data_IF_370282711220
#
_entry.id   IF_370282711220
#
_cell.length_a   1.000
_cell.length_b   1.000
_cell.length_c   1.000
_cell.angle_alpha   90.00
_cell.angle_beta   90.00
_cell.angle_gamma   90.00
#
_symmetry.space_group_name_H-M   'P 1'
#
loop_
_entity.id
_entity.type
_entity.pdbx_description
1 polymer ?
#
# COMPACT_ATOMS: atom_id res chain seq x y z
N UNK A 1 32.04 15.78 26.21
CA UNK A 1 33.60 15.85 25.46
C UNK A 1 33.32 14.02 24.88
N UNK A 2 33.27 13.51 23.94
CA UNK A 2 33.52 12.52 23.28
C UNK A 2 34.52 12.90 22.76
N UNK A 3 35.28 11.70 22.92
CA UNK A 3 37.27 12.02 22.41
C UNK A 3 37.17 11.76 21.16
N UNK A 4 37.43 11.79 19.76
CA UNK A 4 36.96 11.96 18.73
C UNK A 4 38.07 10.80 17.97
N UNK A 5 39.00 9.97 18.91
CA UNK A 5 40.11 9.57 18.59
C UNK A 5 39.55 7.64 18.88
N UNK A 6 38.09 7.44 19.66
CA UNK A 6 38.00 6.04 20.09
C UNK A 6 36.85 5.55 19.06
N UNK A 7 37.37 4.64 18.21
CA UNK A 7 36.51 3.84 17.65
C UNK A 7 35.34 3.23 18.40
N UNK A 8 33.98 3.26 17.17
CA UNK A 8 33.00 3.00 18.10
C UNK A 8 33.36 1.47 18.57
N UNK A 9 32.60 0.79 19.73
CA UNK A 9 32.26 0.02 20.26
C UNK A 9 32.67 -1.35 19.34
N UNK A 10 31.55 -1.52 18.68
CA UNK A 10 30.95 -2.02 17.43
C UNK A 10 32.36 -2.52 16.71
N UNK A 11 33.01 -1.47 15.96
CA UNK A 11 33.75 -1.36 15.11
C UNK A 11 35.27 -2.13 15.89
N UNK A 12 35.64 -2.31 17.13
CA UNK A 12 36.87 -2.48 17.83
C UNK A 12 36.20 -3.90 17.89
N UNK A 13 35.03 -4.37 18.39
CA UNK A 13 34.80 -5.77 18.22
C UNK A 13 34.85 -6.85 17.06
N UNK A 14 34.27 -6.05 15.66
CA UNK A 14 34.41 -6.55 14.79
C UNK A 14 35.62 -6.60 13.93
N UNK A 15 36.71 -5.79 14.13
CA UNK A 15 38.31 -6.03 14.23
C UNK A 15 38.59 -6.88 15.09
N UNK A 16 38.72 -6.91 16.28
CA UNK A 16 39.14 -7.85 16.90
C UNK A 16 38.75 -9.86 16.53
N UNK A 17 37.29 -9.34 15.89
CA UNK A 17 36.81 -10.77 15.28
C UNK A 17 37.34 -11.20 14.47
N UNK A 18 37.77 -10.36 13.63
CA UNK A 18 38.68 -10.45 12.44
C UNK A 18 39.76 -10.88 12.73
N UNK A 19 41.07 -10.18 13.36
CA UNK A 19 41.92 -10.38 13.99
C UNK A 19 42.18 -12.24 14.70
N UNK A 20 41.17 -12.52 15.37
CA UNK A 20 40.94 -13.82 15.69
C UNK A 20 40.73 -14.83 14.85
N UNK A 21 39.80 -14.52 13.38
CA UNK A 21 40.08 -15.38 12.85
C UNK A 21 40.75 -15.57 12.01
N UNK A 22 41.62 -14.38 11.43
CA UNK A 22 42.99 -14.70 11.11
C UNK A 22 44.00 -15.92 11.59
N UNK A 23 43.84 -15.14 12.83
CA UNK A 23 45.15 -15.92 14.09
C UNK A 23 44.22 -17.72 13.73
N UNK A 24 43.29 -17.90 14.10
CA UNK A 24 42.89 -19.19 14.00
C UNK A 24 43.28 -20.05 12.45
N UNK A 25 42.89 -19.45 11.30
CA UNK A 25 43.52 -19.66 10.08
C UNK A 25 45.21 -20.01 10.21
N UNK A 26 45.51 -19.11 10.93
CA UNK A 26 47.38 -19.16 10.82
C UNK A 26 47.35 -20.25 11.95
N UNK A 27 47.01 -20.37 12.92
CA UNK A 27 46.99 -22.26 13.82
C UNK A 27 46.86 -23.12 13.19
N UNK A 28 45.61 -23.18 12.19
CA UNK A 28 45.14 -24.29 11.83
C UNK A 28 45.91 -24.79 10.72
N UNK A 29 46.77 -23.78 9.90
CA UNK A 29 47.79 -24.37 9.13
C UNK A 29 48.88 -24.94 9.60
N UNK A 30 49.26 -24.79 10.52
CA UNK A 30 50.06 -24.79 11.73
C UNK A 30 49.80 -26.20 12.07
N UNK A 31 48.67 -26.47 12.27
CA UNK A 31 48.04 -27.46 13.30
C UNK A 31 48.62 -28.85 12.00
N UNK A 32 48.19 -28.56 11.02
CA UNK A 32 48.35 -29.46 9.77
C UNK A 32 49.67 -29.78 9.79
N UNK A 33 50.38 -29.08 9.41
CA UNK A 33 52.17 -29.09 9.49
C UNK A 33 52.92 -30.07 11.11
N UNK A 34 52.12 -29.83 11.84
CA UNK A 34 52.76 -30.62 13.06
C UNK A 34 51.65 -31.81 13.20
N UNK A 35 50.86 -32.06 12.39
CA UNK A 35 50.13 -33.55 11.92
C UNK A 35 50.82 -34.01 10.93
N UNK A 36 51.17 -33.62 9.96
CA UNK A 36 52.42 -33.96 9.17
C UNK A 36 53.57 -34.74 9.26
N UNK A 37 54.47 -33.90 10.48
CA UNK A 37 55.52 -34.07 10.98
C UNK A 37 55.42 -35.26 12.55
N UNK A 38 53.82 -35.42 12.74
CA UNK A 38 53.99 -36.77 13.72
C UNK A 38 53.86 -37.83 13.42
N UNK A 39 53.09 -37.82 11.77
CA UNK A 39 52.39 -38.87 11.09
C UNK A 39 53.91 -39.43 10.47
N UNK A 40 55.13 -38.07 10.22
CA UNK A 40 56.29 -38.80 9.84
C UNK A 40 56.78 -39.61 10.99
N UNK A 41 57.39 -38.87 11.87
CA UNK A 41 58.00 -39.71 13.06
C UNK A 41 57.42 -41.01 13.15
N UNK A 42 55.96 -41.08 13.06
CA UNK A 42 55.26 -42.67 13.56
C UNK A 42 55.94 -43.38 12.37
N UNK A 43 55.95 -43.16 10.97
CA UNK A 43 56.34 -43.82 9.82
C UNK A 43 57.53 -44.18 10.00
N UNK A 44 58.67 -43.43 10.64
CA UNK A 44 59.75 -43.41 10.64
C UNK A 44 60.02 -44.68 11.75
N UNK A 45 59.66 -44.35 12.88
CA UNK A 45 59.78 -45.61 14.05
C UNK A 45 59.62 -46.66 13.54
N UNK A 46 58.07 -46.68 12.88
CA UNK A 46 57.45 -48.29 12.31
C UNK A 46 58.71 -48.83 11.27
N UNK A 47 59.10 -47.78 10.66
CA UNK A 47 60.51 -48.38 9.21
C UNK A 47 61.38 -49.24 10.30
N UNK A 48 61.75 -48.38 11.61
CA UNK A 48 63.08 -48.93 12.13
C UNK A 48 62.91 -50.31 12.68
N UNK A 49 61.60 -50.32 13.35
CA UNK A 49 60.34 -51.68 13.89
C UNK A 49 60.96 -52.73 13.22
N UNK A 50 60.66 -52.78 12.17
CA UNK A 50 60.48 -53.43 10.90
C UNK A 50 61.13 -54.26 9.96
N UNK A 51 62.48 -53.31 9.49
CA UNK A 51 63.92 -53.06 8.78
C UNK A 51 64.82 -52.72 9.24
N UNK A 52 64.73 -52.56 10.75
CA UNK A 52 66.27 -52.00 11.24
C UNK A 52 66.68 -53.13 12.51
N UNK A 53 67.83 -52.63 13.23
CA UNK A 53 68.45 -53.51 14.36
C UNK A 53 67.34 -53.25 15.74
N UNK A 54 66.86 -54.32 16.08
CA UNK A 54 66.20 -54.05 16.99
C UNK A 54 66.95 -54.27 18.43
N UNK A 55 68.09 -54.33 18.29
CA UNK A 55 69.22 -54.32 19.60
C UNK A 55 69.55 -52.72 19.78
N UNK A 56 69.69 -52.19 18.47
CA UNK A 56 70.24 -50.53 18.97
C UNK A 56 68.63 -49.80 19.11
N UNK A 57 68.75 -49.55 20.49
CA UNK A 57 68.00 -49.05 21.25
C UNK A 57 68.41 -47.35 21.53
N UNK A 58 69.55 -47.41 20.97
CA UNK A 58 69.91 -46.06 20.88
C UNK A 58 69.21 -45.39 19.89
N UNK A 59 69.13 -45.78 18.59
CA UNK A 59 68.21 -45.57 17.19
C UNK A 59 66.90 -45.61 17.46
N UNK A 60 65.91 -46.45 19.07
CA UNK A 60 64.71 -46.50 18.69
C UNK A 60 64.45 -45.79 19.81
N UNK A 61 65.18 -45.29 21.18
CA UNK A 61 64.83 -44.37 21.54
C UNK A 61 64.92 -42.74 21.10
N UNK A 62 65.80 -42.47 20.15
CA UNK A 62 65.92 -41.17 19.57
C UNK A 62 64.89 -41.10 18.48
N UNK A 63 64.16 -42.09 18.02
CA UNK A 63 62.82 -41.87 17.13
C UNK A 63 61.53 -41.96 18.04
N UNK A 64 61.83 -42.42 19.02
CA UNK A 64 60.69 -42.05 20.26
C UNK A 64 60.58 -40.51 20.72
N UNK A 65 61.85 -40.30 21.03
CA UNK A 65 61.65 -38.58 21.41
C UNK A 65 61.36 -37.41 20.11
N UNK A 66 61.84 -38.30 19.13
CA UNK A 66 60.80 -37.08 17.99
C UNK A 66 59.44 -37.50 17.50
N UNK A 67 58.81 -38.91 18.25
CA UNK A 67 57.61 -39.04 18.61
C UNK A 67 56.64 -38.24 19.21
N UNK A 68 57.56 -38.32 20.48
CA UNK A 68 56.95 -37.02 21.53
C UNK A 68 56.93 -36.04 21.67
N UNK A 69 58.25 -35.68 20.96
CA UNK A 69 58.25 -33.97 20.29
C UNK A 69 57.01 -33.78 19.67
N UNK A 70 56.66 -34.46 18.47
CA UNK A 70 55.78 -33.82 17.45
C UNK A 70 54.38 -33.86 18.17
N UNK A 71 54.02 -34.76 18.98
CA UNK A 71 52.46 -35.21 19.57
C UNK A 71 52.45 -34.12 20.68
N UNK A 72 53.89 -33.27 21.56
CA UNK A 72 53.23 -32.51 22.29
C UNK A 72 53.51 -31.04 21.92
N UNK A 73 54.54 -30.99 20.77
CA UNK A 73 53.90 -29.82 19.53
C UNK A 73 52.03 -29.86 19.02
N UNK A 74 51.64 -30.73 18.70
CA UNK A 74 50.11 -30.81 18.06
C UNK A 74 49.57 -30.48 19.56
N UNK A 75 49.77 -31.42 20.14
CA UNK A 75 48.66 -30.98 21.72
C UNK A 75 48.59 -29.40 22.27
N UNK A 76 49.85 -28.59 22.11
CA UNK A 76 50.36 -27.93 22.40
C UNK A 76 49.28 -26.67 21.54
N UNK A 77 48.97 -26.57 19.71
CA UNK A 77 48.87 -26.07 19.18
C UNK A 77 46.74 -26.36 19.21
N UNK A 78 46.91 -27.77 19.49
CA UNK A 78 45.12 -27.93 19.44
C UNK A 78 44.63 -27.35 21.01
N UNK A 79 45.52 -26.78 22.10
CA UNK A 79 44.96 -26.10 22.88
C UNK A 79 44.76 -24.86 23.02
N UNK A 80 45.59 -24.30 21.93
CA UNK A 80 46.21 -22.91 21.79
C UNK A 80 44.52 -22.29 21.11
N UNK A 81 44.54 -23.48 19.60
CA UNK A 81 43.08 -23.72 18.82
C UNK A 81 41.99 -23.35 19.76
N UNK A 82 41.49 -24.16 20.91
CA UNK A 82 40.63 -24.35 21.66
C UNK A 82 40.56 -23.12 22.64
N UNK A 83 41.65 -22.59 22.91
CA UNK A 83 41.44 -20.96 23.71
C UNK A 83 41.28 -19.90 22.65
N UNK A 84 41.92 -19.73 21.26
CA UNK A 84 40.74 -19.31 20.26
C UNK A 84 39.62 -19.04 20.41
N UNK A 85 39.09 -20.21 20.29
CA UNK A 85 37.72 -20.46 19.67
C UNK A 85 37.00 -19.76 20.61
N UNK A 86 36.79 -20.38 22.09
CA UNK A 86 36.55 -19.83 22.95
C UNK A 86 36.55 -18.12 23.20
N UNK A 87 37.81 -17.38 23.14
CA UNK A 87 37.97 -16.35 22.72
C UNK A 87 37.13 -15.97 21.67
N UNK A 88 37.01 -16.11 20.44
CA UNK A 88 35.94 -15.79 19.26
C UNK A 88 34.77 -15.86 19.43
N UNK A 89 34.17 -16.46 19.65
CA UNK A 89 32.38 -17.38 20.62
C UNK A 89 32.44 -16.09 21.68
N UNK A 90 33.10 -15.35 22.59
CA UNK A 90 32.67 -14.73 23.43
C UNK A 90 33.09 -13.18 22.56
N UNK A 91 34.02 -13.02 21.87
CA UNK A 91 33.72 -11.23 21.24
C UNK A 91 32.67 -11.39 19.97
N UNK A 92 32.30 -12.02 19.36
CA UNK A 92 30.98 -12.45 18.83
C UNK A 92 29.89 -12.20 19.46
N UNK A 93 29.90 -12.55 20.82
CA UNK A 93 28.40 -12.44 21.48
C UNK A 93 28.32 -11.19 22.27
N UNK A 94 29.67 -10.67 22.34
CA UNK A 94 29.26 -9.02 22.47
C UNK A 94 29.50 -8.27 21.59
N UNK A 95 29.43 -8.73 20.16
CA UNK A 95 29.22 -7.83 18.81
C UNK A 95 27.69 -8.09 18.53
N UNK A 96 27.33 -9.34 18.73
CA UNK A 96 25.59 -9.38 18.82
C UNK A 96 25.32 -8.57 19.39
N UNK A 97 25.54 -8.21 21.22
CA UNK A 97 24.58 -7.84 22.17
C UNK A 97 24.55 -6.33 21.80
N UNK A 98 25.83 -5.78 21.27
CA UNK A 98 26.33 -4.32 21.25
C UNK A 98 25.05 -3.78 19.79
N UNK A 99 25.32 -4.91 18.89
CA UNK A 99 24.28 -4.46 17.53
C UNK A 99 22.95 -4.47 18.09
N UNK A 100 22.42 -5.40 18.95
CA UNK A 100 21.19 -5.51 19.10
C UNK A 100 20.94 -4.13 20.45
N UNK A 101 21.52 -3.54 21.06
CA UNK A 101 21.34 -2.64 22.08
C UNK A 101 21.75 -1.42 21.29
N UNK A 102 21.90 -1.48 19.95
CA UNK A 102 22.06 -0.10 19.28
C UNK A 102 20.63 0.17 18.58
N UNK A 103 19.86 -1.22 18.25
CA UNK A 103 18.83 -0.88 17.10
C UNK A 103 17.74 -0.75 17.88
N UNK A 104 18.00 -1.42 19.36
CA UNK A 104 17.07 -1.09 20.69
C UNK A 104 16.75 0.47 20.78
N UNK A 105 18.36 0.84 21.16
CA UNK A 105 18.34 2.62 21.35
C UNK A 105 17.66 3.31 20.01
N UNK A 106 18.29 3.01 18.97
CA UNK A 106 17.40 3.62 17.82
C UNK A 106 15.88 3.76 17.55
N UNK A 107 15.89 2.34 18.01
CA UNK A 107 14.06 2.39 17.89
C UNK A 107 13.11 3.10 19.33
N UNK A 108 13.82 2.98 20.23
CA UNK A 108 13.42 3.67 21.57
C UNK A 108 13.50 5.21 21.11
N UNK A 109 14.12 5.61 20.53
CA UNK A 109 14.94 7.02 19.86
C UNK A 109 13.63 7.04 19.44
N UNK A 110 13.06 6.86 18.28
CA UNK A 110 12.18 7.28 17.23
C UNK A 110 11.01 7.06 18.36
N UNK A 111 10.52 6.18 18.86
CA UNK A 111 9.09 6.22 19.75
C UNK A 111 9.30 7.53 20.54
N UNK A 112 10.35 7.90 21.33
CA UNK A 112 10.62 8.83 22.30
C UNK A 112 9.93 10.52 21.29
N UNK A 113 9.92 10.06 20.35
CA UNK A 113 9.65 11.19 19.13
C UNK A 113 8.36 11.40 19.00
N UNK A 114 8.00 10.06 18.52
CA UNK A 114 6.20 9.74 18.37
C UNK A 114 5.22 10.36 19.34
N UNK A 115 6.09 9.73 20.55
CA UNK A 115 5.00 9.83 21.96
C UNK A 115 5.04 11.45 22.31
N UNK A 116 6.01 12.02 22.25
CA UNK A 116 6.62 13.48 22.37
C UNK A 116 5.57 14.71 21.35
N UNK A 117 5.44 13.43 20.22
CA UNK A 117 4.11 14.16 18.81
C UNK A 117 3.18 14.16 19.52
N UNK A 118 2.93 12.94 20.28
CA UNK A 118 1.13 12.78 20.97
C UNK A 118 1.23 13.83 21.80
N UNK A 119 1.93 13.49 22.67
CA UNK A 119 1.54 14.65 23.64
C UNK A 119 2.08 16.17 23.84
N UNK A 120 2.62 16.52 22.43
CA UNK A 120 2.57 17.85 22.46
C UNK A 120 1.17 18.73 21.62
N UNK A 121 0.74 17.78 20.53
CA UNK A 121 -0.43 17.86 19.64
C UNK A 121 -1.95 17.75 20.76
N UNK A 122 -1.85 16.80 21.97
CA UNK A 122 -3.34 17.05 22.80
C UNK A 122 -3.41 18.24 23.24
N UNK A 123 -3.00 19.35 23.42
CA UNK A 123 -3.61 20.75 24.43
C UNK A 123 -4.00 21.08 23.32
N UNK A 124 -3.30 21.54 22.35
CA UNK A 124 -4.15 22.37 20.69
C UNK A 124 -5.38 21.48 20.31
N UNK A 125 -5.23 20.53 20.56
CA UNK A 125 -6.43 20.11 19.90
C UNK A 125 -7.70 19.86 20.89
N UNK A 126 -7.56 19.72 22.29
CA UNK A 126 -8.62 19.92 23.69
C UNK A 126 -9.19 22.03 23.36
N UNK A 127 -8.00 22.85 22.93
CA UNK A 127 -8.51 24.45 23.08
C UNK A 127 -9.34 24.40 21.17
N UNK A 128 -8.86 23.54 20.63
CA UNK A 128 -9.66 24.29 19.24
C UNK A 128 -11.33 23.49 19.57
N UNK A 129 -11.25 22.38 20.23
CA UNK A 129 -12.33 21.73 20.48
C UNK A 129 -13.28 21.96 20.98
N UNK A 130 -12.66 22.87 22.25
CA UNK A 130 -13.34 23.74 23.33
C UNK A 130 -14.08 24.84 22.19
N UNK A 131 -13.12 25.98 21.52
CA UNK A 131 -13.84 27.11 20.71
C UNK A 131 -14.30 26.37 19.83
N UNK A 132 -14.22 25.39 19.32
CA UNK A 132 -15.45 25.03 18.25
C UNK A 132 -16.88 24.62 19.01
N UNK A 133 -16.56 24.03 19.78
CA UNK A 133 -17.86 23.72 20.87
C UNK A 133 -19.04 24.72 21.79
N UNK A 134 -18.10 25.83 21.96
CA UNK A 134 -18.64 27.53 22.99
C UNK A 134 -19.28 27.76 21.53
N UNK A 135 -18.76 28.05 20.38
CA UNK A 135 -19.12 28.94 18.85
C UNK A 135 -20.10 28.20 18.38
N UNK A 136 -20.42 26.95 18.52
CA UNK A 136 -21.80 25.83 18.48
C UNK A 136 -22.87 26.00 19.48
N UNK A 137 -22.56 26.78 20.70
CA UNK A 137 -23.08 26.63 21.75
C UNK A 137 -24.12 28.19 21.66
N UNK A 138 -23.44 29.23 20.71
CA UNK A 138 -23.51 30.32 21.31
C UNK A 138 -24.97 30.56 19.84
N UNK A 139 -25.09 29.71 19.16
CA UNK A 139 -26.44 29.48 18.30
C UNK A 139 -27.08 28.89 18.52
N UNK A 140 -27.12 27.63 19.56
CA UNK A 140 -27.62 27.03 19.92
C UNK A 140 -29.43 26.93 20.19
N UNK A 141 -29.63 28.40 20.67
CA UNK A 141 -30.68 28.92 21.06
C UNK A 141 -32.02 29.32 19.80
N UNK A 142 -31.00 29.17 18.66
CA UNK A 142 -32.30 29.34 17.32
C UNK A 142 -31.48 27.78 16.21
N UNK A 143 -31.10 27.32 16.59
CA UNK A 143 -30.49 26.06 15.62
C UNK A 143 -29.97 24.97 16.32
N UNK A 144 -30.92 24.16 16.88
CA UNK A 144 -30.84 22.88 17.84
C UNK A 144 -29.72 21.51 17.19
N UNK A 145 -29.54 21.80 15.94
CA UNK A 145 -28.45 20.63 15.49
C UNK A 145 -26.87 21.15 15.84
N UNK A 146 -26.74 22.62 15.75
CA UNK A 146 -25.88 23.19 16.52
C UNK A 146 -26.07 22.71 17.93
N UNK A 147 -26.86 22.98 19.10
CA UNK A 147 -26.70 22.63 20.39
C UNK A 147 -26.37 20.93 20.63
N UNK A 148 -26.53 19.71 19.27
CA UNK A 148 -26.38 18.67 19.49
C UNK A 148 -24.80 18.63 19.18
N UNK A 149 -24.36 18.84 17.82
CA UNK A 149 -22.64 18.81 17.69
C UNK A 149 -21.86 19.47 19.11
N UNK A 150 -22.56 20.41 19.63
CA UNK A 150 -21.51 21.14 20.91
C UNK A 150 -21.40 20.17 21.47
N UNK A 151 -22.44 19.56 22.33
CA UNK A 151 -22.37 18.67 23.03
C UNK A 151 -21.48 17.26 22.66
N UNK A 152 -21.89 17.12 21.64
CA UNK A 152 -21.24 15.88 21.09
C UNK A 152 -19.53 15.97 21.10
N UNK A 153 -19.03 17.63 20.74
CA UNK A 153 -17.75 17.94 21.07
C UNK A 153 -16.72 17.79 22.44
N UNK A 154 -18.10 18.04 23.07
CA UNK A 154 -17.53 18.49 24.43
C UNK A 154 -17.55 17.07 24.69
N UNK A 155 -18.50 16.30 24.73
CA UNK A 155 -18.21 15.12 25.07
C UNK A 155 -17.16 13.83 24.70
N UNK A 156 -17.02 13.93 23.12
CA UNK A 156 -15.97 13.34 22.95
C UNK A 156 -13.71 13.97 23.13
N UNK A 157 -14.54 15.21 23.73
CA UNK A 157 -13.13 15.84 24.25
C UNK A 157 -13.26 14.83 25.18
N UNK A 158 -13.90 15.38 26.35
CA UNK A 158 -14.01 14.63 27.36
C UNK A 158 -13.80 12.95 27.95
N UNK A 159 -13.80 12.46 26.71
CA UNK A 159 -13.37 10.95 26.79
C UNK A 159 -11.93 10.53 25.97
N UNK A 160 -11.53 11.79 25.02
CA UNK A 160 -9.78 12.00 24.59
C UNK A 160 -9.09 12.35 25.77
N UNK A 161 -9.53 13.11 26.69
CA UNK A 161 -8.80 13.46 27.64
C UNK A 161 -8.34 12.90 28.59
N UNK A 162 -9.39 11.96 29.16
CA UNK A 162 -9.78 10.73 30.13
C UNK A 162 -8.86 9.40 29.47
N UNK A 163 -9.15 9.07 28.09
CA UNK A 163 -7.99 8.08 27.69
C UNK A 163 -6.63 8.46 27.59
N UNK A 164 -6.01 9.67 27.27
CA UNK A 164 -5.06 9.96 26.76
C UNK A 164 -4.25 9.91 28.14
N UNK A 165 -4.63 10.27 29.15
CA UNK A 165 -3.71 10.10 30.63
C UNK A 165 -3.44 8.88 30.51
N UNK A 166 -4.62 7.81 30.71
CA UNK A 166 -3.82 6.66 30.69
C UNK A 166 -2.88 5.61 29.53
N UNK A 167 -3.42 6.43 28.04
CA UNK A 167 -2.59 5.69 27.12
C UNK A 167 -0.92 6.65 27.21
N UNK A 168 -1.16 7.42 27.42
CA UNK A 168 0.32 8.28 27.08
C UNK A 168 0.97 7.88 27.97
N UNK A 169 0.86 7.30 29.72
CA UNK A 169 1.40 7.05 31.02
C UNK A 169 2.41 5.82 30.32
N UNK A 170 1.67 4.83 29.65
CA UNK A 170 2.18 3.36 29.49
C UNK A 170 2.75 3.94 27.94
N UNK A 171 2.64 4.55 27.05
CA UNK A 171 3.58 5.25 25.85
C UNK A 171 4.40 5.98 25.99
N UNK A 172 4.78 6.65 27.39
CA UNK A 172 5.53 7.21 28.00
C UNK A 172 6.90 6.06 28.80
N UNK A 173 6.54 5.12 29.06
CA UNK A 173 7.28 4.21 29.66
C UNK A 173 7.78 2.84 28.50
N UNK A 174 7.29 2.97 27.33
CA UNK A 174 7.54 1.85 26.63
C UNK A 174 9.04 2.11 25.48
N UNK A 175 9.61 3.19 26.04
CA UNK A 175 10.86 3.27 25.06
C UNK A 175 11.76 2.96 26.08
N UNK A 176 11.95 3.43 27.33
CA UNK A 176 12.80 2.69 28.30
C UNK A 176 12.31 1.50 28.34
N UNK A 177 11.68 0.43 28.28
CA UNK A 177 11.03 -0.78 28.37
C UNK A 177 12.08 -1.77 27.32
N UNK A 178 11.58 -0.48 26.09
CA UNK A 178 12.88 -1.23 24.62
C UNK A 178 14.08 -1.30 24.83
N UNK A 179 14.75 0.12 25.63
CA UNK A 179 16.14 0.06 25.47
C UNK A 179 16.84 -0.87 26.63
N UNK A 180 15.65 -1.59 27.58
CA UNK A 180 15.99 -2.53 28.72
C UNK A 180 15.59 -3.71 28.24
N UNK A 181 15.22 -4.24 27.19
CA UNK A 181 15.09 -5.33 26.37
C UNK A 181 13.88 -5.78 27.43
N UNK A 182 13.34 -5.23 27.76
CA UNK A 182 11.75 -5.43 28.61
C UNK A 182 10.81 -5.74 27.40
N UNK A 183 10.31 -5.22 26.57
CA UNK A 183 9.64 -4.96 25.74
C UNK A 183 10.49 -5.27 24.22
N UNK A 184 9.54 -6.14 23.54
CA UNK A 184 10.25 -6.22 21.91
C UNK A 184 9.95 -4.77 20.99
N UNK A 185 11.29 -4.30 19.88
CA UNK A 185 11.35 -3.98 19.08
C UNK A 185 10.03 -3.97 18.44
N UNK A 186 8.86 -2.54 18.78
CA UNK A 186 7.86 -2.56 17.63
C UNK A 186 8.08 -2.37 16.56
N UNK A 187 7.35 -3.25 15.66
CA UNK A 187 7.55 -3.38 14.10
C UNK A 187 6.77 -2.53 13.39
N UNK A 188 7.75 -1.79 12.50
CA UNK A 188 6.51 -0.93 11.53
C UNK A 188 5.58 -1.39 10.71
N UNK A 189 3.84 -1.19 10.40
CA UNK A 189 3.26 -1.82 9.61
C UNK A 189 3.51 -1.51 8.52
N UNK A 190 3.55 -2.53 7.50
CA UNK A 190 3.90 -2.77 6.32
C UNK A 190 2.80 -1.37 5.81
N UNK A 191 3.40 -0.83 4.43
CA UNK A 191 2.43 0.21 3.88
C UNK A 191 1.55 -0.96 3.05
N UNK A 192 0.45 -0.46 3.47
CA UNK A 192 -0.84 -1.07 2.33
C UNK A 192 -0.56 -0.30 1.15
N UNK A 193 -0.20 -1.48 -0.10
CA UNK A 193 -0.49 -0.64 -1.31
C UNK A 193 -1.75 -0.31 -1.43
N UNK A 194 -1.86 0.93 -2.11
CA UNK A 194 -3.12 1.52 -2.49
C UNK A 194 -2.80 0.75 -3.98
N UNK A 195 -3.99 0.16 -4.25
CA UNK A 195 -4.13 -0.64 -5.68
C UNK A 195 -4.41 0.45 -6.70
N UNK A 196 -3.95 0.37 -8.04
CA UNK A 196 -3.61 1.51 -8.59
C UNK A 196 -4.94 1.07 -9.20
N UNK A 197 -5.94 2.21 -9.58
CA UNK A 197 -6.87 1.95 -10.29
C UNK A 197 -6.96 1.91 -11.56
N UNK A 198 -7.49 0.91 -12.56
CA UNK A 198 -7.33 0.69 -13.42
C UNK A 198 -7.73 2.14 -14.90
N UNK A 199 -7.11 1.77 -15.84
CA UNK A 199 -8.02 3.34 -16.49
C UNK A 199 -9.61 2.94 -17.39
N UNK A 200 -10.46 3.58 -17.00
CA UNK A 200 -11.65 3.38 -17.35
C UNK A 200 -11.63 3.32 -18.77
N UNK A 201 -12.77 2.22 -19.30
CA UNK A 201 -12.94 2.13 -20.68
C UNK A 201 -13.26 3.46 -21.56
N UNK A 202 -12.69 3.26 -22.70
CA UNK A 202 -13.18 4.53 -23.74
C UNK A 202 -14.47 4.38 -23.80
N UNK A 203 -14.83 5.88 -24.32
CA UNK A 203 -16.21 6.23 -24.39
C UNK A 203 -16.02 7.13 -25.39
N UNK A 204 -17.48 7.07 -25.67
CA UNK A 204 -17.85 8.15 -26.96
C UNK A 204 -19.13 8.83 -26.83
N UNK A 205 -19.35 10.12 -26.94
CA UNK A 205 -20.88 10.85 -26.86
C UNK A 205 -21.32 10.56 -28.10
N UNK A 206 -22.32 10.44 -28.60
CA UNK A 206 -23.22 11.29 -29.54
C UNK A 206 -24.86 11.55 -29.37
N UNK A 207 -25.08 11.99 -30.67
CA UNK A 207 -26.48 13.02 -30.47
C UNK A 207 -27.39 11.83 -30.98
N UNK A 208 -28.22 11.32 -30.13
CA UNK A 208 -29.21 10.72 -30.52
C UNK A 208 -30.67 11.29 -31.52
N UNK A 209 -30.94 10.53 -32.64
CA UNK A 209 -31.78 10.71 -33.65
C UNK A 209 -33.23 10.28 -33.41
N UNK A 210 -32.86 9.34 -32.79
CA UNK A 210 -34.33 8.18 -31.99
C UNK A 210 -33.80 7.61 -30.69
N UNK A 211 -34.71 7.35 -29.99
CA UNK A 211 -34.46 6.63 -28.09
C UNK A 211 -34.10 5.44 -28.94
N UNK A 212 -33.20 4.99 -27.44
CA UNK A 212 -32.36 3.83 -27.44
C UNK A 212 -31.80 3.30 -26.38
N UNK A 213 -31.61 1.84 -25.98
CA UNK A 213 -31.04 1.57 -24.83
C UNK A 213 -30.11 0.67 -25.46
N UNK A 214 -28.91 0.74 -24.73
CA UNK A 214 -27.71 0.31 -24.93
C UNK A 214 -27.19 -0.47 -23.21
N UNK A 215 -26.24 -0.95 -23.67
CA UNK A 215 -25.64 -1.24 -22.11
C UNK A 215 -24.49 -0.61 -21.92
N UNK A 216 -23.69 -0.18 -20.78
CA UNK A 216 -22.61 0.38 -20.71
C UNK A 216 -21.58 -0.59 -20.02
N UNK A 217 -20.08 0.23 -20.00
CA UNK A 217 -18.96 -0.60 -19.96
C UNK A 217 -19.55 -1.86 -18.76
N UNK A 218 -19.89 -1.15 -17.46
CA UNK A 218 -20.43 -2.65 -16.70
C UNK A 218 -21.67 -2.98 -16.30
N UNK A 219 -21.96 -3.40 -17.95
CA UNK A 219 -23.29 -3.83 -18.21
C UNK A 219 -24.19 -3.55 -18.33
N UNK A 220 -24.32 -2.24 -17.41
CA UNK A 220 -26.08 -2.11 -17.29
C UNK A 220 -26.49 -1.18 -18.55
N UNK A 221 -27.55 -1.34 -18.40
CA UNK A 221 -29.11 -0.88 -19.10
C UNK A 221 -29.17 0.54 -18.64
N UNK A 222 -28.61 1.40 -20.19
CA UNK A 222 -28.67 2.81 -20.12
C UNK A 222 -29.66 3.53 -21.22
N UNK A 223 -30.01 4.39 -21.10
CA UNK A 223 -31.06 4.75 -22.05
C UNK A 223 -30.59 6.34 -22.98
N UNK A 224 -30.39 6.11 -24.31
CA UNK A 224 -30.16 7.67 -24.77
C UNK A 224 -31.68 8.14 -25.37
N UNK A 225 -31.98 9.56 -24.81
CA UNK A 225 -33.36 10.25 -24.93
C UNK A 225 -33.18 10.71 -26.69
N UNK A 226 -34.18 10.57 -27.42
CA UNK A 226 -34.28 10.82 -28.47
C UNK A 226 -33.89 12.52 -28.68
N UNK A 227 -33.06 13.15 -29.41
CA UNK A 227 -32.25 14.57 -29.11
C UNK A 227 -31.90 15.40 -28.22
N UNK A 228 -31.13 13.47 -27.76
CA UNK A 228 -29.94 14.53 -26.33
C UNK A 228 -29.01 13.48 -26.78
N UNK A 229 -27.59 14.24 -26.21
CA UNK A 229 -26.77 13.58 -25.76
C UNK A 229 -26.27 11.91 -24.74
N UNK A 230 -25.85 11.24 -25.72
CA UNK A 230 -26.02 9.96 -24.98
C UNK A 230 -24.41 9.67 -25.04
N UNK A 231 -23.96 9.21 -23.60
CA UNK A 231 -22.28 8.60 -23.91
C UNK A 231 -22.23 7.26 -23.58
N UNK A 232 -21.47 6.61 -24.09
CA UNK A 232 -21.45 5.13 -24.42
C UNK A 232 -20.26 4.46 -24.87
N UNK A 233 -20.17 2.77 -24.68
CA UNK A 233 -18.71 2.38 -24.67
C UNK A 233 -18.60 2.72 -26.53
N UNK A 234 -17.39 3.10 -27.04
CA UNK A 234 -17.38 3.41 -28.31
C UNK A 234 -17.30 2.25 -29.75
N UNK A 235 -17.89 1.11 -29.23
CA UNK A 235 -18.29 0.07 -30.19
C UNK A 235 -19.74 0.17 -29.78
N UNK A 236 -20.62 0.60 -28.77
CA UNK A 236 -21.98 1.74 -29.55
C UNK A 236 -22.01 2.99 -30.27
N UNK A 237 -21.49 3.17 -29.84
CA UNK A 237 -21.43 4.74 -30.14
C UNK A 237 -21.73 4.34 -31.98
N UNK A 238 -20.47 3.89 -32.12
CA UNK A 238 -20.27 3.25 -33.60
C UNK A 238 -21.52 2.57 -34.13
N UNK A 239 -21.64 1.83 -33.66
CA UNK A 239 -23.59 1.28 -34.20
C UNK A 239 -24.60 1.85 -34.19
N UNK A 240 -24.42 3.05 -32.97
CA UNK A 240 -25.37 3.50 -33.19
C UNK A 240 -25.88 4.76 -34.52
N UNK A 241 -24.35 4.74 -34.85
CA UNK A 241 -23.99 6.13 -35.83
C UNK A 241 -24.28 5.30 -37.35
N UNK A 242 -23.71 3.73 -37.47
CA UNK A 242 -24.05 3.18 -38.47
C UNK A 242 -25.63 2.56 -38.57
N UNK A 243 -26.70 2.59 -37.46
CA UNK A 243 -28.17 2.37 -37.55
C UNK A 243 -28.57 3.96 -37.99
N UNK A 244 -28.16 4.64 -38.21
CA UNK A 244 -28.88 6.05 -38.22
C UNK A 244 -29.66 6.64 -36.79
N UNK A 245 -29.44 5.69 -36.17
CA UNK A 245 -30.32 6.04 -34.84
C UNK A 245 -29.38 7.52 -33.83
N UNK A 246 -27.83 7.21 -33.97
CA UNK A 246 -27.34 8.63 -33.52
C UNK A 246 -26.23 9.42 -35.03
N UNK A 247 -26.16 10.50 -34.81
CA UNK A 247 -25.41 11.37 -35.20
C UNK A 247 -24.24 12.00 -34.98
N UNK A 248 -22.85 12.44 -35.43
CA UNK A 248 -22.17 13.28 -34.71
C UNK A 248 -22.36 14.40 -33.58
N UNK A 249 -22.13 14.50 -32.79
CA UNK A 249 -22.22 15.66 -32.01
C UNK A 249 -22.00 17.00 -32.77
N UNK A 250 -21.26 16.77 -33.82
CA UNK A 250 -20.97 18.04 -34.90
C UNK A 250 -22.07 18.35 -35.86
N UNK A 251 -22.96 17.14 -35.99
CA UNK A 251 -23.60 17.55 -36.61
C UNK A 251 -24.53 18.79 -36.63
N UNK A 252 -25.35 19.73 -37.72
CA UNK A 252 -26.14 20.62 -37.65
C UNK A 252 -27.39 20.38 -36.88
N UNK A 253 -28.17 19.29 -36.82
CA UNK A 253 -29.46 18.59 -36.14
C UNK A 253 -29.62 18.66 -35.15
N UNK A 254 -28.13 18.73 -34.25
CA UNK A 254 -27.93 18.73 -33.05
C UNK A 254 -28.23 20.26 -32.70
N UNK A 255 -27.52 21.54 -32.85
CA UNK A 255 -27.85 22.83 -32.72
C UNK A 255 -29.53 22.92 -32.93
N UNK A 256 -30.36 22.39 -33.98
CA UNK A 256 -31.87 22.93 -34.16
C UNK A 256 -32.71 21.82 -33.14
N UNK A 257 -32.28 20.38 -32.94
CA UNK A 257 -33.34 19.71 -32.38
C UNK A 257 -32.67 19.23 -31.19
N UNK A 258 -31.75 19.72 -30.20
CA UNK A 258 -31.25 19.12 -28.96
C UNK A 258 -32.03 19.70 -28.05
N UNK A 259 -32.99 19.13 -26.89
CA UNK A 259 -33.75 19.82 -26.28
C UNK A 259 -35.16 19.71 -26.70
N UNK A 260 -35.71 19.71 -28.04
CA UNK A 260 -36.78 20.00 -28.69
C UNK A 260 -38.07 19.01 -27.65
N UNK A 261 -38.06 17.78 -27.81
CA UNK A 261 -38.88 16.73 -27.47
C UNK A 261 -39.36 16.66 -25.68
N UNK A 262 -38.75 17.46 -24.75
CA UNK A 262 -39.50 17.93 -23.32
C UNK A 262 -39.74 16.75 -22.83
N UNK A 263 -38.56 16.38 -21.72
CA UNK A 263 -38.85 15.51 -20.61
C UNK A 263 -39.38 13.78 -20.64
N UNK A 264 -40.24 13.67 -21.11
CA UNK A 264 -41.34 12.83 -21.39
C UNK A 264 -40.76 11.58 -22.21
N UNK A 265 -39.80 10.73 -21.52
CA UNK A 265 -39.34 9.80 -22.30
C UNK A 265 -39.83 8.26 -21.69
N UNK A 266 -40.70 7.66 -22.23
CA UNK A 266 -40.91 6.06 -21.91
C UNK A 266 -39.96 5.12 -22.44
N UNK A 267 -38.65 4.81 -21.72
CA UNK A 267 -38.20 4.16 -21.70
C UNK A 267 -38.38 2.45 -22.30
N UNK A 268 -39.43 1.90 -22.50
CA UNK A 268 -39.67 0.74 -22.33
C UNK A 268 -40.97 1.15 -24.13
N UNK A 269 -41.19 2.03 -24.56
CA UNK A 269 -41.79 2.10 -25.51
C UNK A 269 -41.58 1.72 -26.82
N UNK A 270 -42.46 0.86 -27.90
CA UNK A 270 -42.00 0.44 -29.14
C UNK A 270 -41.28 0.60 -29.97
N UNK A 271 -40.99 2.48 -30.29
CA UNK A 271 -40.51 3.17 -30.64
C UNK A 271 -38.82 3.47 -30.10
N UNK A 272 -38.42 2.57 -28.93
CA UNK A 272 -37.06 2.76 -28.35
C UNK A 272 -36.44 1.37 -29.34
N UNK A 273 -35.16 1.99 -29.77
CA UNK A 273 -34.36 1.01 -30.66
C UNK A 273 -33.56 0.32 -29.56
N UNK A 274 -33.44 -1.11 -30.17
CA UNK A 274 -32.44 -1.96 -28.92
C UNK A 274 -30.98 -1.81 -29.56
N UNK A 275 -29.89 -1.29 -29.28
CA UNK A 275 -28.85 -1.32 -29.92
C UNK A 275 -27.80 -2.29 -29.44
N UNK A 276 -28.45 -3.15 -28.40
CA UNK A 276 -27.58 -4.48 -27.76
C UNK A 276 -27.80 -5.67 -28.66
N UNK A 277 -29.49 -5.34 -29.43
CA UNK A 277 -30.07 -6.51 -30.65
C UNK A 277 -29.42 -6.45 -31.74
N UNK A 278 -29.04 -8.23 -31.84
CA UNK A 278 -28.61 -8.17 -33.38
C UNK A 278 -29.35 -8.20 -34.41
N UNK A 279 -30.48 -8.04 -34.41
CA UNK A 279 -31.98 -7.84 -35.15
C UNK A 279 -33.00 -6.80 -35.28
N UNK A 280 -33.12 -5.63 -36.28
CA UNK A 280 -34.24 -4.61 -35.83
C UNK A 280 -35.47 -5.60 -36.15
N UNK A 281 -36.03 -5.02 -34.97
CA UNK A 281 -37.70 -5.40 -35.16
C UNK A 281 -38.49 -4.80 -36.14
N UNK A 282 -38.77 -5.74 -36.81
CA UNK A 282 -39.58 -5.73 -37.96
C UNK A 282 -41.10 -4.36 -37.91
N UNK A 283 -40.89 -3.31 -38.44
CA UNK A 283 -42.17 -2.76 -38.32
C UNK A 283 -43.39 -3.10 -38.26
N UNK A 284 -44.35 -3.08 -36.89
CA UNK A 284 -45.85 -3.57 -37.15
C UNK A 284 -46.32 -2.89 -38.43
N UNK A 285 -47.52 -3.37 -38.71
CA UNK A 285 -48.63 -2.81 -39.32
C UNK A 285 -49.17 -1.42 -39.23
N UNK A 286 -49.29 -0.35 -40.09
CA UNK A 286 -49.81 0.46 -40.00
C UNK A 286 -51.08 0.62 -39.39
N UNK A 287 -51.07 1.76 -38.89
CA UNK A 287 -52.29 2.03 -37.99
C UNK A 287 -53.75 2.36 -39.01
N UNK A 288 -54.53 0.93 -38.93
CA UNK A 288 -55.90 1.47 -39.63
C UNK A 288 -56.34 2.17 -38.91
N UNK A 289 -57.00 3.73 -39.92
CA UNK A 289 -57.61 5.03 -39.71
C UNK A 289 -59.01 4.59 -39.09
N UNK A 290 -59.43 5.01 -37.68
CA UNK A 290 -60.90 4.40 -37.38
C UNK A 290 -61.53 4.94 -38.44
N UNK A 291 -62.99 4.11 -38.18
CA UNK A 291 -64.17 4.36 -39.39
C UNK A 291 -64.69 5.81 -39.24
N UNK A 292 -64.71 5.95 -38.01
CA UNK A 292 -65.56 7.23 -37.72
C UNK A 292 -65.11 8.43 -38.47
N UNK A 293 -63.93 8.89 -38.87
CA UNK A 293 -62.96 9.90 -39.49
C UNK A 293 -63.40 9.45 -41.13
N UNK A 294 -63.93 8.46 -41.36
CA UNK A 294 -64.69 9.28 -43.12
C UNK A 294 -66.12 9.22 -43.35
N UNK A 295 -66.72 9.14 -42.23
CA UNK A 295 -68.62 10.07 -42.11
C UNK A 295 -68.24 10.88 -42.10
N UNK A 296 -67.30 12.10 -41.67
CA UNK A 296 -67.40 13.33 -40.97
C UNK A 296 -66.83 14.10 -42.19
N UNK A 297 -67.74 14.40 -43.18
CA UNK A 297 -67.53 15.37 -44.42
C UNK A 297 -66.82 16.95 -43.39
N UNK A 298 -65.74 16.83 -43.46
CA UNK A 298 -65.01 18.41 -42.80
C UNK A 298 -64.37 18.76 -43.94
N UNK A 299 -65.06 20.23 -44.51
CA UNK A 299 -64.32 21.48 -45.43
C UNK A 299 -63.27 21.78 -44.95
N UNK A 300 -62.41 21.63 -45.51
CA UNK A 300 -60.69 22.83 -44.69
C UNK A 300 -61.45 24.17 -44.63
N UNK A 301 -61.31 25.29 -44.35
CA UNK A 301 -61.33 26.18 -43.99
C UNK A 301 -59.85 26.90 -43.83
N UNK A 302 -59.52 27.94 -44.98
CA UNK A 302 -58.59 28.60 -45.21
C UNK A 302 -58.63 29.77 -44.12
N UNK A 303 -57.70 30.12 -43.28
CA UNK A 303 -57.34 31.17 -42.26
C UNK A 303 -56.54 31.86 -42.80
N UNK A 304 -55.39 31.90 -43.96
CA UNK A 304 -54.86 32.37 -44.15
C UNK A 304 -54.73 34.61 -44.21
N UNK A 305 -55.94 35.02 -44.15
CA UNK A 305 -56.17 36.00 -44.50
C UNK A 305 -56.38 37.19 -43.02
N UNK A 306 -56.59 36.57 -41.75
CA UNK A 306 -56.67 37.02 -40.53
C UNK A 306 -55.35 37.90 -40.06
N UNK A 307 -55.28 38.86 -40.49
CA UNK A 307 -54.22 40.04 -39.29
C UNK A 307 -54.97 39.84 -38.02
N UNK A 308 -54.69 39.53 -37.04
CA UNK A 308 -55.33 39.93 -35.86
C UNK A 308 -54.22 41.01 -35.10
N UNK A 309 -53.91 41.95 -35.08
CA UNK A 309 -53.17 42.83 -34.08
C UNK A 309 -53.59 43.00 -32.98
N UNK A 310 -52.78 42.93 -31.75
CA UNK A 310 -53.26 42.93 -30.23
C UNK A 310 -52.56 44.30 -29.90
N UNK A 311 -53.36 44.91 -29.43
CA UNK A 311 -52.59 46.02 -28.51
C UNK A 311 -53.07 45.82 -27.18
N UNK A 312 -51.67 46.02 -26.28
CA UNK A 312 -51.95 45.41 -24.93
C UNK A 312 -51.81 46.92 -24.33
N UNK A 313 -52.44 47.38 -23.50
CA UNK A 313 -52.57 48.65 -22.79
C UNK A 313 -52.05 47.97 -21.13
N UNK A 314 -51.11 49.06 -20.72
CA UNK A 314 -50.43 48.64 -19.23
C UNK A 314 -51.13 49.60 -18.53
N UNK A 315 -51.84 49.78 -17.01
CA UNK A 315 -51.73 50.56 -16.57
C UNK A 315 -50.77 50.88 -15.38
N UNK A 316 -50.08 52.35 -15.77
CA UNK A 316 -49.36 52.32 -14.58
C UNK A 316 -49.97 52.66 -13.03
N UNK A 317 -49.97 52.20 -12.00
CA UNK A 317 -49.31 52.47 -10.70
C UNK A 317 -48.38 51.43 -9.92
#
# INVERSE_FOLDING_TARGET
MKNPFRKPQMQQLDTTVASLTKRGEQLAAKRGTAQDALDKAIKDRQRAFLSGDLDDRRTLDKLQGVVDTAASTLAGIDDVLAVLAQQKAEAERQLAAERERIERSAAADKLDKRVAAIEAALPGYLEQSRALADALSEVSYFHFESGQMASFVQNAMGQIEIAANFSLAELKAMPDAVRQGQQAIPREPAAISVAVVEPAPPTMTVFMLKSAKFRDHDGRKRFGGQWEDATMPVTTAQRALRLGVAVSVTDPQRARLRGARGGDFQPNASDVVDLDATEEPKRGPHMQLDPMLREANFVEVDRRAERRTIQIEVPRV
#
